data_IF_792797299818
#
_entry.id   IF_792797299818
#
_cell.length_a   1.000
_cell.length_b   1.000
_cell.length_c   1.000
_cell.angle_alpha   90.00
_cell.angle_beta   90.00
_cell.angle_gamma   90.00
#
_symmetry.space_group_name_H-M   'P 1'
#
loop_
_entity.id
_entity.type
_entity.pdbx_description
1 polymer ?
#
# COMPACT_ATOMS: atom_id res chain seq x y z
N UNK A 1 -32.97 22.32 -13.69
CA UNK A 1 -33.41 21.86 -12.26
C UNK A 1 -32.00 20.89 -11.78
N UNK A 2 -31.45 22.12 -10.85
CA UNK A 2 -29.98 21.70 -10.16
C UNK A 2 -30.57 21.03 -8.81
N UNK A 3 -29.82 19.91 -8.86
CA UNK A 3 -29.84 18.45 -7.96
C UNK A 3 -29.02 19.04 -6.37
N UNK A 4 -29.48 19.72 -5.77
CA UNK A 4 -29.47 19.91 -4.50
C UNK A 4 -28.68 18.51 -3.57
N UNK A 5 -27.57 18.07 -3.66
CA UNK A 5 -26.93 17.02 -3.65
C UNK A 5 -27.25 17.21 -1.76
N UNK A 6 -28.09 17.29 -1.58
CA UNK A 6 -27.72 17.13 0.51
C UNK A 6 -27.04 16.15 1.04
N UNK A 7 -25.71 16.30 1.38
CA UNK A 7 -24.67 15.59 1.79
C UNK A 7 -25.25 14.80 3.33
N UNK A 8 -24.70 13.49 3.68
CA UNK A 8 -25.26 12.08 4.16
C UNK A 8 -25.68 12.91 5.99
N UNK A 9 -26.44 12.61 6.30
CA UNK A 9 -27.39 13.34 7.46
C UNK A 9 -25.90 13.08 8.66
N UNK A 10 -26.19 14.04 10.15
CA UNK A 10 -25.06 13.97 11.18
C UNK A 10 -24.92 12.45 11.41
N UNK A 11 -26.27 11.52 11.91
CA UNK A 11 -25.91 10.81 12.48
C UNK A 11 -25.23 9.41 11.26
N UNK A 12 -25.90 9.36 10.02
CA UNK A 12 -24.82 8.49 9.46
C UNK A 12 -23.58 9.06 8.81
N UNK A 13 -23.14 10.31 9.14
CA UNK A 13 -21.23 10.62 9.02
C UNK A 13 -20.94 9.78 9.89
N UNK A 14 -21.67 9.69 11.47
CA UNK A 14 -20.86 9.62 12.34
C UNK A 14 -20.80 8.19 12.93
N UNK A 15 -21.47 7.29 12.67
CA UNK A 15 -21.79 5.79 11.63
C UNK A 15 -20.48 5.56 10.75
N UNK A 16 -20.86 6.10 9.49
CA UNK A 16 -19.54 5.98 8.78
C UNK A 16 -17.89 6.54 9.29
N UNK A 17 -17.83 7.29 10.06
CA UNK A 17 -16.75 7.48 10.72
C UNK A 17 -16.15 6.52 11.60
N UNK A 18 -17.00 6.00 12.40
CA UNK A 18 -16.71 4.66 13.03
C UNK A 18 -16.23 3.70 12.59
N UNK A 19 -17.48 3.14 11.33
CA UNK A 19 -16.77 2.48 10.35
C UNK A 19 -15.46 2.38 9.63
N UNK A 20 -15.46 3.66 8.82
CA UNK A 20 -14.09 3.85 8.61
C UNK A 20 -12.64 3.82 9.69
N UNK A 21 -12.79 4.19 11.08
CA UNK A 21 -12.13 3.89 12.21
C UNK A 21 -11.94 2.23 12.11
N UNK A 22 -12.64 1.48 11.96
CA UNK A 22 -12.77 0.04 12.09
C UNK A 22 -12.34 -0.33 11.58
N UNK A 23 -12.19 -0.24 10.13
CA UNK A 23 -12.03 -0.59 8.25
C UNK A 23 -10.47 -0.28 8.75
N UNK A 24 -9.79 1.30 9.01
CA UNK A 24 -8.12 1.60 8.88
C UNK A 24 -7.91 0.26 9.77
N UNK A 25 -8.11 0.18 11.18
CA UNK A 25 -7.66 -0.39 12.32
C UNK A 25 -7.54 -2.26 11.90
N UNK A 26 -8.77 -2.75 11.03
CA UNK A 26 -8.56 -4.18 10.64
C UNK A 26 -7.53 -3.67 9.77
N UNK A 27 -7.74 -2.91 8.57
CA UNK A 27 -6.05 -3.02 7.53
C UNK A 27 -4.93 -3.36 8.29
N UNK A 28 -4.85 -2.07 9.56
CA UNK A 28 -3.30 -2.30 10.25
C UNK A 28 -2.82 -3.30 10.33
N UNK A 29 -3.86 -4.01 11.65
CA UNK A 29 -4.10 -5.14 12.18
C UNK A 29 -3.42 -6.64 11.07
N UNK A 30 -4.26 -6.33 10.39
CA UNK A 30 -3.71 -7.37 9.01
C UNK A 30 -2.38 -6.99 8.33
N UNK A 31 -2.01 -6.24 7.95
CA UNK A 31 -0.64 -5.95 7.35
C UNK A 31 0.76 -6.25 8.33
N UNK A 32 -0.19 -5.76 9.96
CA UNK A 32 0.92 -6.18 10.85
C UNK A 32 1.43 -8.08 10.60
N UNK A 33 0.18 -8.37 10.97
CA UNK A 33 0.21 -9.65 10.62
C UNK A 33 1.37 -10.16 9.35
N UNK A 34 0.51 -10.03 8.28
CA UNK A 34 1.08 -10.02 6.87
C UNK A 34 2.71 -10.09 6.87
N UNK A 35 3.18 -8.72 7.31
CA UNK A 35 4.40 -8.53 7.36
C UNK A 35 5.22 -9.63 8.46
N UNK A 36 5.10 -10.19 9.47
CA UNK A 36 5.73 -10.85 10.44
C UNK A 36 5.12 -12.37 9.49
N UNK A 37 4.37 -12.98 8.97
CA UNK A 37 4.19 -14.17 8.33
C UNK A 37 5.10 -14.33 6.98
N UNK A 38 4.80 -13.01 6.49
CA UNK A 38 5.64 -13.32 5.03
C UNK A 38 7.30 -12.40 5.08
N UNK A 39 7.56 -12.12 6.25
CA UNK A 39 9.22 -12.09 6.24
C UNK A 39 9.68 -13.30 6.88
N UNK A 40 8.98 -14.06 8.09
CA UNK A 40 9.43 -14.97 8.71
C UNK A 40 9.35 -16.40 7.80
N UNK A 41 8.56 -16.35 6.85
CA UNK A 41 8.36 -17.34 5.82
C UNK A 41 9.56 -16.94 4.68
N UNK A 42 9.39 -15.74 4.27
CA UNK A 42 10.27 -14.98 3.39
C UNK A 42 12.00 -16.02 3.51
N UNK A 43 12.12 -14.95 4.83
CA UNK A 43 13.52 -15.24 5.25
C UNK A 43 13.88 -17.30 5.46
N UNK A 44 13.12 -18.21 6.29
CA UNK A 44 12.50 -19.31 6.02
C UNK A 44 13.13 -20.08 4.93
N UNK A 45 12.30 -19.55 4.02
CA UNK A 45 12.50 -19.91 2.33
C UNK A 45 13.43 -19.80 1.40
N UNK A 46 14.18 -18.58 2.03
CA UNK A 46 15.10 -17.81 0.35
C UNK A 46 14.70 -16.90 -0.51
N UNK A 47 12.93 -16.69 -0.06
CA UNK A 47 12.32 -15.80 -1.29
C UNK A 47 12.57 -14.18 -1.28
N UNK A 48 12.56 -13.80 -2.01
CA UNK A 48 13.07 -12.32 -2.29
C UNK A 48 11.49 -11.36 -2.39
N UNK A 49 11.31 -12.53 -3.12
CA UNK A 49 9.77 -11.92 -3.27
C UNK A 49 8.53 -11.91 -1.92
N UNK A 50 8.52 -12.62 -1.19
CA UNK A 50 7.90 -12.80 -0.16
C UNK A 50 8.67 -11.74 0.75
N UNK A 51 10.04 -11.59 1.04
CA UNK A 51 10.34 -10.43 2.08
C UNK A 51 9.68 -8.82 1.26
N UNK A 52 9.89 -8.81 0.48
CA UNK A 52 9.58 -7.82 -0.46
C UNK A 52 8.10 -7.43 -0.03
N UNK A 53 7.19 -8.44 -0.19
CA UNK A 53 5.68 -8.40 -0.29
C UNK A 53 5.59 -8.13 1.73
N UNK A 54 6.51 -8.30 2.30
CA UNK A 54 6.56 -7.96 3.69
C UNK A 54 7.03 -7.24 4.10
N UNK A 55 7.82 -6.67 3.54
CA UNK A 55 8.59 -5.10 3.84
C UNK A 55 7.80 -3.74 2.82
N UNK A 56 7.00 -4.40 2.05
CA UNK A 56 6.03 -3.59 1.56
C UNK A 56 4.74 -3.85 2.27
N UNK A 57 4.17 -4.49 3.23
CA UNK A 57 3.08 -4.37 4.07
C UNK A 57 3.88 -3.36 5.18
N UNK A 58 5.31 -3.53 5.93
CA UNK A 58 5.65 -2.65 6.68
C UNK A 58 4.99 -0.85 6.12
N UNK A 59 5.49 -1.19 5.29
CA UNK A 59 5.67 0.38 4.35
C UNK A 59 3.96 0.92 4.42
N UNK A 60 3.35 -0.06 4.22
CA UNK A 60 2.01 0.31 4.26
C UNK A 60 1.36 0.65 5.49
N UNK A 61 1.52 0.03 6.65
CA UNK A 61 1.79 0.13 8.29
C UNK A 61 1.96 1.64 8.85
N UNK A 62 3.22 2.11 8.20
CA UNK A 62 4.04 2.99 8.39
C UNK A 62 3.56 4.16 7.91
N UNK A 63 2.94 4.16 6.37
CA UNK A 63 2.03 5.32 5.89
C UNK A 63 0.91 5.79 6.25
N UNK A 64 0.46 4.78 6.31
CA UNK A 64 -0.99 4.55 7.14
C UNK A 64 -0.83 5.61 8.42
N UNK A 65 0.05 5.00 9.35
CA UNK A 65 0.51 6.45 10.58
C UNK A 65 0.95 7.71 10.56
N UNK A 66 2.14 7.57 9.41
CA UNK A 66 2.22 8.91 8.70
C UNK A 66 1.08 9.65 8.18
N UNK A 67 0.17 9.24 7.71
CA UNK A 67 -1.35 10.21 7.53
C UNK A 67 -1.83 10.59 8.67
N UNK A 68 -2.24 9.72 9.85
CA UNK A 68 -3.06 9.53 10.23
C UNK A 68 -2.49 10.53 11.73
N UNK A 69 -0.85 10.57 11.77
CA UNK A 69 -0.07 12.54 12.37
C UNK A 69 -0.40 13.56 11.07
N UNK A 70 -0.06 13.59 10.17
CA UNK A 70 -0.61 14.65 9.99
C UNK A 70 -1.62 15.38 9.48
N UNK A 71 -3.15 14.43 9.76
CA UNK A 71 -4.29 15.06 10.47
C UNK A 71 -4.65 15.13 11.51
N UNK A 72 -3.73 14.98 12.22
CA UNK A 72 -3.99 15.41 14.19
C UNK A 72 -3.67 16.85 14.14
N UNK A 73 -2.72 17.62 13.58
CA UNK A 73 -2.48 19.01 13.43
C UNK A 73 -4.05 20.10 13.03
N UNK A 74 -3.94 20.95 13.56
CA UNK A 74 -5.15 21.80 13.41
C UNK A 74 -5.38 23.04 12.86
N UNK A 75 -4.10 22.91 12.52
CA UNK A 75 -3.64 24.42 11.70
C UNK A 75 -3.51 24.13 10.13
N UNK A 76 -3.85 25.10 9.24
CA UNK A 76 -3.12 24.08 7.43
C UNK A 76 -1.76 24.72 7.36
N UNK A 77 -1.30 25.46 7.90
CA UNK A 77 0.29 25.18 7.14
C UNK A 77 0.97 24.33 7.99
N UNK A 78 0.62 23.97 9.19
CA UNK A 78 1.46 22.72 9.97
C UNK A 78 0.97 21.54 9.32
N UNK A 79 -0.04 21.01 8.89
CA UNK A 79 -0.96 20.26 7.88
C UNK A 79 -0.10 19.84 7.04
N UNK A 80 -0.04 21.42 5.86
CA UNK A 80 0.94 21.40 4.66
C UNK A 80 2.05 20.57 4.66
N UNK A 81 2.82 21.45 6.31
CA UNK A 81 4.28 20.63 5.97
C UNK A 81 4.61 19.30 6.57
N UNK A 82 3.70 18.82 7.60
CA UNK A 82 3.65 17.75 7.97
C UNK A 82 3.15 16.60 6.25
N UNK A 83 2.39 17.17 5.42
CA UNK A 83 2.32 16.18 4.49
C UNK A 83 3.11 16.17 3.29
N UNK A 84 3.89 17.52 3.23
CA UNK A 84 4.92 17.17 2.47
C UNK A 84 5.96 16.45 3.53
N UNK A 85 5.96 16.13 4.36
CA UNK A 85 7.11 15.08 5.39
C UNK A 85 6.73 13.70 5.23
N UNK A 86 5.20 13.84 5.46
CA UNK A 86 4.79 12.03 5.00
C UNK A 86 5.04 11.87 3.60
N UNK A 87 4.74 12.46 2.74
CA UNK A 87 5.27 12.21 1.18
C UNK A 87 6.70 11.63 1.10
N UNK A 88 7.57 12.55 1.72
CA UNK A 88 9.38 12.35 1.38
C UNK A 88 9.45 11.02 2.17
N UNK A 89 8.73 10.60 3.69
CA UNK A 89 9.11 9.57 4.48
C UNK A 89 8.71 8.03 3.62
N UNK A 90 7.44 8.33 3.18
CA UNK A 90 6.85 7.31 2.18
C UNK A 90 7.94 6.90 1.02
N UNK A 91 8.09 8.21 -0.24
CA UNK A 91 8.90 8.10 -1.19
C UNK A 91 10.29 7.23 -0.53
N UNK A 92 10.88 7.75 0.31
CA UNK A 92 12.01 7.18 0.39
C UNK A 92 12.13 5.79 1.12
N UNK A 93 11.13 5.09 1.41
CA UNK A 93 10.81 4.24 2.25
C UNK A 93 10.59 3.20 1.04
N UNK A 94 9.83 3.81 0.36
CA UNK A 94 9.31 2.56 -1.30
C UNK A 94 10.34 2.50 -1.95
N UNK A 95 11.22 3.49 -1.89
CA UNK A 95 12.80 3.60 -2.90
C UNK A 95 13.75 2.37 -2.07
N UNK A 96 13.74 2.57 -0.87
CA UNK A 96 14.58 1.92 -0.40
C UNK A 96 14.37 0.18 0.05
N UNK A 97 13.24 0.11 -0.30
CA UNK A 97 12.72 -1.26 -0.32
C UNK A 97 12.82 -1.65 -1.75
N UNK A 98 12.50 -0.80 -2.85
CA UNK A 98 12.68 -1.12 -4.11
C UNK A 98 14.35 -1.92 -4.56
N UNK A 99 15.28 -0.91 -3.74
CA UNK A 99 17.16 -1.04 -3.81
C UNK A 99 17.07 -2.16 -3.06
N UNK A 100 16.62 -2.73 -1.97
CA UNK A 100 16.94 -4.03 -1.32
C UNK A 100 16.37 -5.22 -1.75
N UNK A 101 15.36 -4.98 -1.93
CA UNK A 101 14.94 -6.54 -3.32
C UNK A 101 15.15 -6.40 -4.72
N UNK A 102 15.33 -5.47 -5.22
CA UNK A 102 15.94 -5.21 -6.40
C UNK A 102 17.66 -5.88 -6.08
N UNK A 103 18.21 -5.74 -5.22
CA UNK A 103 19.87 -6.33 -5.38
C UNK A 103 19.59 -7.87 -4.70
N UNK A 104 18.72 -7.72 -3.89
CA UNK A 104 18.43 -9.69 -3.09
C UNK A 104 17.71 -10.62 -4.37
N UNK A 105 17.15 -9.72 -5.51
CA UNK A 105 16.86 -10.51 -6.37
C UNK A 105 17.87 -11.16 -7.26
N UNK A 106 18.33 -9.72 -8.00
CA UNK A 106 19.68 -9.80 -8.70
C UNK A 106 20.57 -10.94 -7.88
N UNK A 107 21.16 -11.02 -6.54
CA UNK A 107 21.88 -12.03 -6.26
C UNK A 107 21.23 -13.57 -6.27
N UNK A 108 19.91 -13.71 -5.91
CA UNK A 108 19.17 -14.81 -6.20
C UNK A 108 19.42 -15.73 -7.68
N UNK A 109 19.00 -14.55 -8.37
CA UNK A 109 19.46 -15.11 -10.36
C UNK A 109 20.65 -15.28 -10.36
N UNK A 110 21.56 -14.57 -9.74
CA UNK A 110 23.09 -14.61 -9.80
C UNK A 110 23.95 -16.38 -8.98
N UNK A 111 23.12 -16.79 -8.03
CA UNK A 111 23.30 -18.00 -7.28
C UNK A 111 23.40 -18.56 -6.38
N UNK A 112 23.22 -17.64 -5.63
CA UNK A 112 23.45 -16.91 -4.21
C UNK A 112 22.06 -17.68 -2.93
N UNK A 113 20.93 -18.51 -3.91
CA UNK A 113 20.27 -18.70 -2.57
C UNK A 113 18.82 -19.34 -3.91
N UNK A 114 18.36 -20.84 -3.78
CA UNK A 114 17.24 -21.13 -4.13
C UNK A 114 15.99 -20.85 -3.44
N UNK A 115 15.19 -20.01 -4.40
CA UNK A 115 13.63 -19.89 -3.11
C UNK A 115 13.07 -21.23 -2.76
N UNK A 116 13.06 -21.84 -1.79
CA UNK A 116 12.07 -23.23 -1.56
C UNK A 116 10.80 -22.73 -1.79
N UNK A 117 9.81 -23.69 -2.09
CA UNK A 117 8.44 -23.69 -1.83
C UNK A 117 7.62 -23.50 -0.30
N UNK A 118 7.02 -22.03 -0.31
CA UNK A 118 6.56 -21.44 1.28
C UNK A 118 5.27 -22.06 1.01
N UNK A 119 4.83 -22.91 2.01
CA UNK A 119 3.10 -23.21 1.84
C UNK A 119 2.48 -21.98 2.69
N UNK A 120 3.11 -21.54 3.73
CA UNK A 120 2.67 -20.18 4.68
C UNK A 120 2.73 -18.84 3.47
N UNK A 121 4.11 -18.85 2.49
CA UNK A 121 4.02 -17.51 1.55
C UNK A 121 2.35 -17.65 0.56
N UNK A 122 2.24 -18.88 -0.05
CA UNK A 122 0.94 -19.05 -0.70
C UNK A 122 0.26 -18.71 0.25
N UNK A 123 -0.46 -19.31 1.51
CA UNK A 123 -1.45 -18.87 2.44
C UNK A 123 -1.85 -17.47 2.64
N UNK A 124 -0.52 -16.97 3.06
CA UNK A 124 -1.04 -15.85 3.82
C UNK A 124 -1.37 -14.34 1.80
N UNK A 125 -0.10 -14.74 1.06
CA UNK A 125 -0.65 -14.20 -0.32
C UNK A 125 -1.92 -14.34 -1.27
N UNK A 126 -2.66 -15.68 -1.14
CA UNK A 126 -3.55 -15.83 -1.42
C UNK A 126 -5.09 -15.31 -0.46
N UNK A 127 -4.95 -15.50 0.72
CA UNK A 127 -5.87 -14.30 1.60
C UNK A 127 -5.59 -12.85 1.58
N UNK A 128 -4.43 -12.45 1.27
CA UNK A 128 -4.44 -11.11 1.15
C UNK A 128 -4.88 -10.85 -0.39
N UNK A 129 -4.59 -11.32 -1.03
CA UNK A 129 -5.63 -11.26 -2.76
C UNK A 129 -7.31 -11.23 -2.68
N UNK A 130 -7.34 -12.44 -1.81
CA UNK A 130 -8.69 -12.22 -1.38
C UNK A 130 -9.55 -11.37 -0.26
N UNK A 131 -9.14 -11.05 0.50
CA UNK A 131 -9.25 -10.69 1.39
C UNK A 131 -9.33 -8.38 1.29
N UNK A 132 -8.08 -8.22 0.58
CA UNK A 132 -7.80 -6.82 0.72
C UNK A 132 -8.39 -5.78 -0.07
N UNK A 133 -9.04 -6.68 -1.49
CA UNK A 133 -9.97 -6.06 -2.45
C UNK A 133 -11.29 -5.63 -1.83
N UNK A 134 -12.00 -6.20 -0.81
CA UNK A 134 -13.29 -5.83 -0.16
C UNK A 134 -12.89 -4.72 0.91
N UNK A 135 -11.80 -4.83 1.97
CA UNK A 135 -11.10 -3.63 2.60
C UNK A 135 -11.29 -2.64 1.91
N UNK A 136 -10.48 -2.59 0.73
CA UNK A 136 -10.19 -1.22 0.01
C UNK A 136 -11.51 -0.89 -0.82
N UNK A 137 -12.19 -1.78 -1.27
CA UNK A 137 -13.91 -0.92 -1.82
C UNK A 137 -14.44 -0.62 -0.69
N UNK A 138 -14.67 -1.27 0.27
CA UNK A 138 -15.19 -0.15 1.61
C UNK A 138 -14.31 0.76 2.22
N UNK A 139 -13.40 0.52 2.56
CA UNK A 139 -13.04 1.54 2.77
C UNK A 139 -12.90 3.06 1.95
N UNK A 140 -12.93 2.86 0.47
CA UNK A 140 -13.09 3.59 -0.32
C UNK A 140 -14.57 4.27 -0.68
N UNK A 141 -15.38 3.88 -0.63
CA UNK A 141 -16.64 3.50 -0.48
C UNK A 141 -16.84 4.86 0.76
N UNK A 142 -16.84 4.62 1.73
CA UNK A 142 -16.89 5.04 3.24
C UNK A 142 -16.42 6.70 2.87
N UNK A 143 -14.95 6.33 2.39
CA UNK A 143 -13.99 7.76 2.58
C UNK A 143 -14.94 8.67 1.65
N UNK A 144 -15.35 8.27 0.27
CA UNK A 144 -15.77 8.70 -0.48
C UNK A 144 -17.20 9.81 -0.26
N UNK A 145 -17.73 8.92 0.70
CA UNK A 145 -19.18 9.12 1.23
C UNK A 145 -19.16 10.48 2.29
N UNK A 146 -18.31 10.33 2.89
CA UNK A 146 -18.11 10.97 4.00
C UNK A 146 -16.74 12.46 3.70
N UNK A 147 -16.07 12.13 2.52
CA UNK A 147 -15.17 13.13 1.43
C UNK A 147 -13.96 12.95 2.45
N UNK A 148 -13.55 11.99 3.47
CA UNK A 148 -12.49 11.63 3.68
C UNK A 148 -10.82 10.85 2.67
N UNK A 149 -9.95 11.93 2.05
CA UNK A 149 -9.18 12.05 1.86
C UNK A 149 -8.28 10.68 1.74
N UNK A 150 -8.33 11.32 3.41
CA UNK A 150 -7.20 9.80 3.84
C UNK A 150 -7.63 8.40 3.90
N UNK A 151 -8.84 8.20 4.22
CA UNK A 151 -9.68 6.93 3.83
C UNK A 151 -9.67 6.17 2.51
N UNK A 152 -9.44 7.52 1.48
CA UNK A 152 -9.21 6.95 0.15
C UNK A 152 -7.91 7.33 -0.27
N UNK A 153 -6.99 7.60 0.22
CA UNK A 153 -5.48 7.01 -0.02
C UNK A 153 -5.14 5.97 0.47
N UNK A 154 -5.32 5.66 2.00
CA UNK A 154 -5.15 4.38 2.42
C UNK A 154 -5.79 3.49 1.91
N UNK A 155 -7.31 3.72 0.81
CA UNK A 155 -7.61 2.21 0.07
C UNK A 155 -6.87 2.26 -0.97
N UNK A 156 -6.13 3.40 -1.32
CA UNK A 156 -5.20 3.13 -3.00
C UNK A 156 -4.11 2.03 -2.73
N UNK A 157 -3.61 2.16 -1.06
CA UNK A 157 -2.37 1.46 -0.93
C UNK A 157 -2.57 -0.34 -0.46
N UNK A 158 -4.03 -0.21 0.14
CA UNK A 158 -4.36 -1.97 0.21
C UNK A 158 -4.64 -2.28 -0.81
N UNK A 159 -4.67 -1.91 -2.16
CA UNK A 159 -5.16 -1.98 -3.30
C UNK A 159 -4.39 -2.54 -4.11
N UNK A 160 -2.91 -1.79 -3.79
CA UNK A 160 -1.16 -2.08 -4.29
C UNK A 160 -0.87 -3.31 -3.75
N UNK A 161 -1.49 -3.67 -2.40
CA UNK A 161 -0.97 -4.95 -1.63
C UNK A 161 -1.89 -5.98 -2.10
N UNK A 162 -3.11 -5.98 -2.95
CA UNK A 162 -3.74 -6.96 -3.42
C UNK A 162 -3.21 -7.46 -4.99
N UNK A 163 -2.83 -6.41 -5.67
CA UNK A 163 -1.58 -6.45 -7.11
C UNK A 163 -0.47 -7.18 -6.92
N UNK A 164 0.15 -6.66 -5.47
CA UNK A 164 1.65 -7.18 -5.16
C UNK A 164 1.35 -8.80 -4.47
N UNK A 165 0.45 -8.86 -3.76
CA UNK A 165 0.13 -10.50 -3.16
C UNK A 165 -0.05 -11.39 -4.65
N UNK A 166 -1.09 -11.27 -5.75
CA UNK A 166 -1.47 -11.85 -7.30
C UNK A 166 -0.07 -11.59 -7.62
N UNK A 167 1.17 -10.97 -8.12
CA UNK A 167 2.46 -11.03 -8.37
C UNK A 167 3.36 -12.36 -7.59
N UNK A 168 3.07 -12.28 -6.55
CA UNK A 168 3.75 -12.54 -5.50
C UNK A 168 3.50 -14.40 -5.66
N UNK A 169 2.07 -14.62 -5.65
CA UNK A 169 0.86 -15.61 -5.46
C UNK A 169 1.13 -16.80 -7.07
N UNK A 170 1.85 -15.71 -7.72
CA UNK A 170 1.83 -16.04 -9.15
C UNK A 170 3.73 -16.60 -9.20
N UNK A 171 4.25 -15.85 -8.69
CA UNK A 171 5.93 -16.25 -8.34
C UNK A 171 6.08 -17.50 -7.62
N UNK A 172 5.23 -17.46 -6.34
CA UNK A 172 5.21 -18.84 -5.57
C UNK A 172 4.36 -20.06 -5.97
N UNK A 173 3.63 -20.20 -6.64
CA UNK A 173 2.98 -21.18 -6.86
C UNK A 173 3.88 -21.61 -8.31
N UNK A 174 4.24 -21.14 -9.29
CA UNK A 174 5.28 -21.38 -10.43
C UNK A 174 6.72 -21.95 -9.84
N UNK A 175 7.05 -21.55 -9.05
CA UNK A 175 8.12 -22.35 -8.27
C UNK A 175 7.63 -23.30 -7.61
N UNK A 176 6.94 -23.78 -6.90
CA UNK A 176 6.31 -24.87 -5.88
C UNK A 176 5.94 -25.72 -6.98
N UNK A 177 5.21 -25.30 -8.35
CA UNK A 177 4.54 -26.50 -8.56
C UNK A 177 5.01 -27.09 -10.01
N UNK A 178 6.73 -25.89 -10.56
CA UNK A 178 7.32 -26.80 -11.64
C UNK A 178 8.57 -26.25 -11.62
N UNK A 179 9.23 -26.02 -10.17
CA UNK A 179 10.50 -26.11 -9.65
C UNK A 179 11.41 -24.73 -10.59
N UNK A 180 10.37 -23.90 -10.73
CA UNK A 180 11.18 -22.49 -11.46
C UNK A 180 11.89 -21.57 -10.07
N UNK A 181 12.83 -21.73 -9.58
CA UNK A 181 13.46 -21.41 -8.76
C UNK A 181 13.81 -19.81 -8.77
N UNK A 182 13.98 -19.61 -10.53
CA UNK A 182 13.77 -18.42 -10.81
C UNK A 182 12.70 -17.36 -10.67
N UNK A 183 11.33 -17.94 -10.88
CA UNK A 183 10.45 -17.28 -10.87
C UNK A 183 10.05 -16.51 -9.71
N UNK A 184 10.85 -16.37 -8.15
CA UNK A 184 10.49 -15.79 -6.93
C UNK A 184 11.00 -14.59 -7.01
N UNK A 185 12.74 -14.58 -7.83
CA UNK A 185 13.43 -13.43 -8.16
C UNK A 185 12.95 -12.39 -9.23
N UNK A 186 12.17 -12.88 -10.15
CA UNK A 186 11.23 -12.11 -11.20
C UNK A 186 9.98 -12.08 -10.79
N UNK A 187 9.57 -12.04 -9.97
CA UNK A 187 8.29 -11.55 -9.11
C UNK A 187 8.73 -10.72 -8.35
N UNK A 188 10.12 -10.66 -7.29
CA UNK A 188 10.58 -9.58 -6.78
C UNK A 188 11.22 -8.54 -7.42
N UNK A 189 11.63 -8.65 -8.39
CA UNK A 189 12.06 -6.95 -9.45
C UNK A 189 10.56 -6.81 -9.62
N UNK A 190 9.71 -7.25 -10.44
CA UNK A 190 8.32 -6.73 -10.38
C UNK A 190 7.90 -6.09 -9.16
N UNK A 191 7.49 -6.72 -8.14
CA UNK A 191 7.37 -5.86 -6.66
C UNK A 191 8.30 -4.33 -6.62
N UNK A 192 9.44 -4.73 -6.81
CA UNK A 192 10.88 -3.55 -7.00
C UNK A 192 10.19 -2.57 -7.42
N UNK A 193 9.78 -2.78 -9.16
CA UNK A 193 9.22 -2.06 -10.09
C UNK A 193 8.18 -0.78 -9.80
N UNK A 194 7.12 -1.75 -9.00
CA UNK A 194 6.09 -0.91 -8.49
C UNK A 194 5.98 -0.25 -7.64
N UNK A 195 7.12 -0.72 -6.58
CA UNK A 195 7.54 0.36 -5.20
C UNK A 195 8.65 1.45 -6.02
N UNK A 196 9.31 1.14 -6.99
CA UNK A 196 9.86 2.48 -7.41
C UNK A 196 8.76 3.35 -8.25
N UNK A 197 7.83 2.60 -8.83
CA UNK A 197 6.99 3.91 -9.19
C UNK A 197 6.22 4.79 -8.01
N UNK A 198 5.47 3.71 -7.08
CA UNK A 198 5.16 4.68 -5.81
C UNK A 198 5.77 5.62 -5.10
N UNK A 199 7.15 5.54 -5.12
CA UNK A 199 7.99 6.37 -4.38
C UNK A 199 8.47 7.41 -5.38
N UNK A 200 8.18 7.17 -6.89
CA UNK A 200 8.83 8.59 -7.90
C UNK A 200 7.67 9.15 -7.74
N UNK A 201 5.96 8.51 -7.61
CA UNK A 201 4.58 9.47 -7.42
C UNK A 201 4.38 9.94 -6.04
N UNK A 202 5.10 9.51 -5.05
CA UNK A 202 5.17 10.10 -3.50
C UNK A 202 5.84 11.09 -3.36
N UNK A 203 7.29 11.23 -4.45
CA UNK A 203 8.13 12.42 -4.20
C UNK A 203 7.63 13.41 -4.31
N UNK A 204 6.86 13.31 -6.19
CA UNK A 204 6.37 14.27 -7.07
C UNK A 204 4.83 15.09 -6.25
N UNK A 205 4.73 14.37 -5.08
CA UNK A 205 3.35 14.78 -4.68
C UNK A 205 2.38 14.51 -5.37
N UNK A 206 2.69 13.57 -6.19
CA UNK A 206 1.21 12.81 -7.23
C UNK A 206 0.03 11.82 -6.98
N UNK A 207 -0.23 11.81 -5.33
CA UNK A 207 -1.18 11.02 -4.70
C UNK A 207 -1.96 11.35 -4.02
N UNK A 208 -1.94 12.74 -3.56
CA UNK A 208 -2.78 13.53 -2.21
C UNK A 208 -3.55 14.57 -3.00
N UNK A 209 -3.86 14.47 -4.10
CA UNK A 209 -5.07 15.06 -4.79
C UNK A 209 -6.78 15.08 -4.23
N UNK A 210 -6.68 15.37 -2.92
CA UNK A 210 -7.80 15.02 -2.41
C UNK A 210 -8.78 16.25 -3.04
N UNK A 211 -9.84 15.97 -3.79
CA UNK A 211 -10.65 16.66 -4.43
C UNK A 211 -11.46 17.68 -3.06
N UNK A 212 -10.89 19.42 -3.60
CA UNK A 212 -11.51 20.44 -2.73
C UNK A 212 -12.82 19.88 -2.62
N UNK A 213 -13.82 19.87 -1.54
CA UNK A 213 -15.17 20.14 -1.75
C UNK A 213 -15.45 21.48 -1.97
N UNK A 214 -15.80 21.96 -3.47
CA UNK A 214 -15.79 23.62 -4.10
C UNK A 214 -15.12 23.47 -5.27
N UNK A 215 -16.17 23.17 -6.18
CA UNK A 215 -15.93 24.10 -7.75
C UNK A 215 -14.76 25.33 -8.01
N UNK A 216 -13.85 24.88 -8.98
CA UNK A 216 -13.04 26.10 -9.34
C UNK A 216 -11.08 26.13 -8.80
N UNK A 217 -11.15 25.98 -10.46
CA UNK A 217 -9.66 26.35 -10.66
C UNK A 217 -8.26 24.81 -10.25
N UNK A 218 -8.09 24.27 -10.98
CA UNK A 218 -6.87 23.97 -11.27
C UNK A 218 -6.10 24.58 -12.24
N UNK A 219 -5.20 25.64 -11.62
CA UNK A 219 -4.42 26.71 -11.80
C UNK A 219 -3.11 26.12 -12.26
N UNK A 220 -2.87 25.41 -13.51
CA UNK A 220 -1.29 25.18 -13.94
C UNK A 220 -0.15 26.21 -13.09
N UNK A 221 0.22 25.53 -12.45
CA UNK A 221 1.59 26.43 -12.23
C UNK A 221 2.64 26.32 -13.25
N UNK A 222 3.12 27.01 -13.69
CA UNK A 222 4.15 27.04 -14.54
C UNK A 222 5.80 26.95 -14.32
N UNK A 223 6.48 25.84 -14.48
CA UNK A 223 7.50 25.25 -14.31
C UNK A 223 8.75 26.75 -14.15
N UNK A 224 9.26 27.16 -12.99
CA UNK A 224 10.70 27.94 -13.49
C UNK A 224 11.90 27.13 -12.31
#
# INVERSE_FOLDING_TARGET
MTTLSLGPSPARRDALARRIRLLVAATIAYNVIEAVVALTAGTLASSSALIGFGLDSVIEVSSAAAVAWQFSAREHAVREARERTALRIIAVSFLALAAYVAVDAVRALTGTGEAEPSPLGIVIAALSLAIMPFLSAAQRRAGREIGSASAVADSKQTLLCTYLSAVLLVGLILNAAFGWSWADPVAALAIAGIAVKEGREAWRGKGCCAPTAGSQACAKSPVR
#
